data_IF_921450336169
#
_entry.id   IF_921450336169
#
_cell.length_a   1.000
_cell.length_b   1.000
_cell.length_c   1.000
_cell.angle_alpha   90.00
_cell.angle_beta   90.00
_cell.angle_gamma   90.00
#
_symmetry.space_group_name_H-M   'P 1'
#
loop_
_entity.id
_entity.type
_entity.pdbx_description
1 polymer ?
#
# COMPACT_ATOMS: atom_id res chain seq x y z
N UNK A 1 0.24 -18.22 -3.40
CA UNK A 1 0.81 -17.13 -2.70
C UNK A 1 0.72 -15.25 -2.73
N UNK A 2 0.73 -14.52 -1.63
CA UNK A 2 0.78 -13.18 -2.48
C UNK A 2 2.34 -12.81 -1.86
N UNK A 3 2.32 -11.64 -2.79
CA UNK A 3 3.51 -11.02 -2.70
C UNK A 3 3.33 -9.40 -2.40
N UNK A 4 2.74 -8.90 -1.06
CA UNK A 4 2.59 -7.73 -0.99
C UNK A 4 3.24 -6.48 -0.84
N UNK A 5 3.59 -5.81 -1.29
CA UNK A 5 4.82 -4.49 -1.30
C UNK A 5 3.78 -3.60 -0.40
N UNK A 6 4.67 -2.82 0.52
CA UNK A 6 4.23 -1.44 1.34
C UNK A 6 5.23 -0.53 1.24
N UNK A 7 5.23 0.48 0.97
CA UNK A 7 6.14 1.76 1.45
C UNK A 7 5.70 2.91 2.20
N UNK A 8 5.59 2.98 3.59
CA UNK A 8 5.63 3.85 4.06
C UNK A 8 6.61 4.78 4.08
N UNK A 9 6.41 6.71 4.60
CA UNK A 9 7.34 7.66 3.84
C UNK A 9 7.56 8.82 5.04
N UNK A 10 6.47 8.65 5.89
CA UNK A 10 6.10 9.22 7.23
C UNK A 10 5.99 8.26 8.38
N UNK A 11 4.40 8.68 8.75
CA UNK A 11 3.58 8.03 9.73
C UNK A 11 3.52 6.37 9.19
N UNK A 12 3.68 5.30 10.29
CA UNK A 12 3.41 4.24 10.03
C UNK A 12 2.09 3.18 9.77
N UNK A 13 0.71 4.44 9.42
CA UNK A 13 -0.28 4.11 9.36
C UNK A 13 -0.60 2.85 8.02
N UNK A 14 0.00 3.04 7.02
CA UNK A 14 0.29 2.32 5.87
C UNK A 14 0.78 0.35 6.12
N UNK A 15 2.19 0.84 6.73
CA UNK A 15 2.55 -0.70 7.20
C UNK A 15 1.49 -1.07 8.04
N UNK A 16 0.78 -0.51 8.96
CA UNK A 16 0.05 -1.02 9.59
C UNK A 16 -1.38 -2.17 9.42
N UNK A 17 -2.08 -1.26 8.70
CA UNK A 17 -2.70 -1.84 7.60
C UNK A 17 -2.63 -2.90 6.84
N UNK A 18 -1.36 -2.88 5.84
CA UNK A 18 -0.28 -3.71 5.00
C UNK A 18 -0.15 -4.79 6.01
N UNK A 19 0.14 -4.93 7.54
CA UNK A 19 0.17 -5.95 8.20
C UNK A 19 -1.12 -6.65 8.74
N UNK A 20 -1.88 -5.80 9.13
CA UNK A 20 -3.62 -6.33 9.15
C UNK A 20 -4.11 -6.88 7.90
N UNK A 21 -4.17 -6.69 7.03
CA UNK A 21 -4.53 -7.36 5.58
C UNK A 21 -3.98 -8.56 5.57
N UNK A 22 -2.16 -8.49 5.43
CA UNK A 22 -1.37 -9.26 5.59
C UNK A 22 -1.60 -10.75 6.02
N UNK A 23 -2.06 -10.59 7.45
CA UNK A 23 -2.54 -11.50 8.50
C UNK A 23 -3.64 -12.18 8.33
N UNK A 24 -4.74 -11.14 7.90
CA UNK A 24 -6.23 -11.58 7.76
C UNK A 24 -6.00 -12.63 6.57
N UNK A 25 -5.29 -12.41 5.34
CA UNK A 25 -4.78 -13.35 4.20
C UNK A 25 -4.45 -14.43 4.51
N UNK A 26 -3.26 -14.45 5.24
CA UNK A 26 -2.36 -15.82 6.27
C UNK A 26 -3.79 -16.32 7.08
N UNK A 27 -4.78 -15.76 8.27
CA UNK A 27 -5.65 -16.56 8.72
C UNK A 27 -6.57 -16.93 7.68
N UNK A 28 -6.55 -16.60 6.61
CA UNK A 28 -7.71 -17.32 5.51
C UNK A 28 -6.90 -18.52 4.22
N UNK A 29 -5.67 -18.76 4.86
CA UNK A 29 -4.86 -19.90 4.26
C UNK A 29 -3.80 -19.59 2.88
N UNK A 30 -3.80 -18.17 2.83
CA UNK A 30 -2.85 -17.85 1.63
C UNK A 30 -1.56 -17.73 2.46
N UNK A 31 0.00 -17.93 1.82
CA UNK A 31 1.40 -18.03 2.39
C UNK A 31 1.86 -16.16 1.34
N UNK A 32 1.77 -15.82 2.57
CA UNK A 32 1.93 -14.22 2.44
C UNK A 32 3.28 -13.83 3.14
N UNK A 33 3.99 -12.64 1.40
CA UNK A 33 5.30 -12.38 1.99
C UNK A 33 4.85 -10.81 1.73
N UNK A 34 5.04 -9.96 3.10
CA UNK A 34 4.73 -8.52 2.76
C UNK A 34 6.59 -8.29 2.60
N UNK A 35 6.48 -7.18 2.10
CA UNK A 35 7.54 -7.02 1.29
C UNK A 35 8.00 -5.01 1.94
N UNK A 36 8.61 -4.79 3.15
CA UNK A 36 8.29 -3.48 3.20
C UNK A 36 9.23 -2.46 2.92
N UNK A 37 9.26 -1.40 2.15
CA UNK A 37 10.28 -0.50 1.71
C UNK A 37 10.63 0.60 2.95
N UNK A 38 9.71 0.87 3.74
CA UNK A 38 10.35 2.38 4.64
C UNK A 38 10.75 1.98 5.97
N UNK A 39 11.14 2.66 7.21
CA UNK A 39 12.16 2.57 7.93
C UNK A 39 11.71 1.13 8.72
N UNK A 40 12.67 0.25 9.29
CA UNK A 40 12.35 -0.75 10.05
C UNK A 40 11.26 0.48 11.30
N UNK A 41 9.94 -0.79 12.14
CA UNK A 41 9.22 -0.66 12.92
C UNK A 41 9.05 -1.78 13.37
N UNK A 42 9.39 -1.30 14.83
CA UNK A 42 9.38 -2.09 16.16
C UNK A 42 8.03 -2.23 16.61
N UNK A 43 7.41 -3.62 17.48
CA UNK A 43 6.00 -4.14 17.41
C UNK A 43 5.17 -4.63 16.36
N UNK A 44 5.25 -4.92 15.00
CA UNK A 44 4.44 -5.01 14.17
C UNK A 44 4.12 -6.29 14.16
N UNK A 45 2.43 -6.47 14.75
CA UNK A 45 2.10 -7.90 14.45
C UNK A 45 2.09 -8.42 13.08
N UNK A 46 2.78 -9.65 12.80
CA UNK A 46 2.92 -10.07 11.80
C UNK A 46 2.62 -11.83 11.70
N UNK A 47 1.95 -12.54 12.69
CA UNK A 47 1.38 -13.49 12.99
C UNK A 47 1.11 -14.23 11.75
N UNK A 48 1.23 -15.60 10.65
CA UNK A 48 1.54 -16.62 9.81
C UNK A 48 2.01 -15.46 8.39
N UNK A 49 2.57 -14.50 9.19
CA UNK A 49 3.19 -13.61 7.60
C UNK A 49 4.83 -13.63 7.45
N UNK A 50 5.31 -13.97 6.52
CA UNK A 50 6.51 -14.15 5.76
C UNK A 50 7.01 -12.33 5.74
N UNK A 51 7.71 -11.80 6.38
CA UNK A 51 8.62 -10.64 5.94
C UNK A 51 9.47 -10.07 5.93
N UNK A 52 9.89 -9.33 4.43
CA UNK A 52 11.43 -9.08 4.09
C UNK A 52 11.41 -7.54 4.32
N UNK A 53 12.21 -6.96 4.03
CA UNK A 53 12.82 -5.64 4.72
C UNK A 53 13.43 -5.43 3.05
N UNK A 54 13.43 -4.47 2.52
CA UNK A 54 14.25 -3.63 1.54
C UNK A 54 14.66 -2.71 1.94
N UNK A 55 16.31 -2.22 1.23
CA UNK A 55 17.14 -0.95 1.93
C UNK A 55 15.97 0.12 2.19
N UNK A 56 15.91 0.35 2.92
CA UNK A 56 14.79 1.27 3.95
C UNK A 56 14.93 2.80 3.26
N UNK A 57 13.77 3.23 2.75
CA UNK A 57 13.77 4.51 2.34
C UNK A 57 12.67 5.43 3.27
N UNK A 58 12.95 7.17 3.08
CA UNK A 58 12.19 8.18 3.92
C UNK A 58 11.62 9.02 2.98
N UNK A 59 10.98 9.95 3.58
CA UNK A 59 10.26 11.35 3.04
C UNK A 59 11.47 12.29 3.33
N UNK A 60 12.18 12.90 2.57
CA UNK A 60 12.89 13.85 3.18
C UNK A 60 12.18 14.97 3.30
N UNK A 61 10.68 15.16 3.34
CA UNK A 61 10.01 16.85 2.91
C UNK A 61 8.76 16.31 3.55
N UNK A 62 7.67 17.18 4.08
CA UNK A 62 6.42 17.01 4.40
C UNK A 62 5.48 16.52 3.61
N UNK A 63 5.57 17.31 2.57
CA UNK A 63 5.57 17.18 0.75
C UNK A 63 5.10 15.50 0.11
N UNK A 64 5.74 14.85 0.72
CA UNK A 64 6.22 13.46 0.36
C UNK A 64 7.18 13.43 -0.78
N UNK A 65 7.46 14.49 -1.44
CA UNK A 65 8.14 14.58 -2.89
C UNK A 65 9.22 14.26 -3.14
N UNK A 66 10.27 14.12 -2.07
CA UNK A 66 11.78 14.06 -2.17
C UNK A 66 11.57 12.73 -1.42
N UNK A 67 12.53 11.83 -1.89
CA UNK A 67 13.39 10.42 -1.27
C UNK A 67 14.05 10.85 -0.52
N UNK A 68 14.72 10.04 0.68
CA UNK A 68 15.80 10.47 1.41
C UNK A 68 16.58 8.40 2.04
N UNK A 69 17.81 8.22 1.83
CA UNK A 69 17.48 7.07 2.93
C UNK A 69 17.60 7.78 4.15
N UNK A 70 17.51 6.69 5.24
CA UNK A 70 17.52 7.11 6.58
C UNK A 70 18.05 7.63 7.39
N UNK A 71 19.60 7.98 6.85
CA UNK A 71 20.75 9.13 7.52
C UNK A 71 20.20 10.58 6.87
N UNK A 72 19.23 10.75 5.76
CA UNK A 72 18.63 12.09 5.54
C UNK A 72 19.53 12.22 3.88
N UNK A 73 21.10 11.20 3.72
CA UNK A 73 21.29 11.56 2.17
C UNK A 73 20.48 11.42 1.09
N UNK A 74 20.32 12.29 -0.12
CA UNK A 74 19.58 11.91 -1.24
C UNK A 74 19.91 10.39 -1.70
N UNK A 75 18.88 9.89 -2.53
CA UNK A 75 18.64 8.63 -3.14
C UNK A 75 20.14 8.90 -4.71
N UNK A 76 20.78 8.56 -4.84
CA UNK A 76 21.71 8.49 -5.75
C UNK A 76 20.99 7.24 -6.89
N UNK A 77 21.54 7.21 -7.88
CA UNK A 77 20.90 6.12 -8.95
C UNK A 77 21.69 5.04 -8.55
N UNK A 78 23.32 4.52 -8.20
CA UNK A 78 23.25 3.70 -7.41
C UNK A 78 22.28 2.65 -6.38
N UNK A 79 21.93 3.63 -5.63
CA UNK A 79 21.07 3.17 -4.77
C UNK A 79 18.98 2.69 -5.03
N UNK A 80 19.18 3.40 -6.36
CA UNK A 80 17.95 2.80 -6.52
C UNK A 80 17.93 1.84 -7.73
N UNK A 81 18.43 1.95 -8.40
CA UNK A 81 19.02 0.22 -8.87
C UNK A 81 19.34 -0.63 -8.30
N UNK A 82 20.38 -0.97 -7.40
CA UNK A 82 20.41 -1.42 -6.13
C UNK A 82 19.23 -2.31 -5.64
N UNK A 83 18.53 -1.08 -5.03
CA UNK A 83 17.20 -1.53 -4.37
C UNK A 83 16.12 -2.22 -5.37
N UNK A 84 15.79 -1.57 -6.42
CA UNK A 84 14.88 -2.37 -7.83
C UNK A 84 15.63 -3.58 -7.94
N UNK A 85 16.50 -3.88 -8.38
CA UNK A 85 17.11 -5.45 -8.53
C UNK A 85 16.71 -6.24 -7.08
N UNK A 86 17.22 -5.97 -5.68
CA UNK A 86 16.78 -6.51 -4.62
C UNK A 86 15.00 -6.84 -4.92
N UNK A 87 14.30 -6.07 -5.16
CA UNK A 87 12.84 -6.32 -5.04
C UNK A 87 12.39 -7.31 -6.59
N UNK A 88 13.34 -6.95 -7.40
CA UNK A 88 12.75 -7.62 -8.32
C UNK A 88 13.47 -8.91 -8.60
N UNK A 89 14.54 -9.30 -8.12
CA UNK A 89 15.17 -10.50 -7.51
C UNK A 89 14.34 -11.76 -6.52
N UNK A 90 13.84 -10.82 -5.11
CA UNK A 90 12.65 -11.48 -4.38
C UNK A 90 11.42 -11.85 -5.26
N UNK A 91 11.11 -10.37 -6.21
CA UNK A 91 9.67 -11.13 -6.81
C UNK A 91 9.69 -12.54 -7.79
N UNK A 92 11.17 -12.77 -8.34
CA UNK A 92 11.23 -13.56 -9.48
C UNK A 92 11.06 -14.68 -8.54
N UNK A 93 11.63 -14.93 -7.37
CA UNK A 93 12.10 -16.18 -6.69
C UNK A 93 10.99 -16.55 -5.97
N UNK A 94 10.21 -15.68 -5.70
CA UNK A 94 8.71 -16.00 -5.11
C UNK A 94 8.09 -16.55 -5.95
N UNK A 95 7.44 -16.13 -7.19
CA UNK A 95 6.62 -16.35 -8.29
C UNK A 95 5.71 -16.59 -7.83
N UNK A 96 4.61 -15.46 -7.22
CA UNK A 96 3.31 -15.28 -6.43
C UNK A 96 2.33 -15.66 -7.65
N UNK A 97 0.99 -15.87 -6.84
CA UNK A 97 -0.01 -15.84 -7.56
C UNK A 97 -0.89 -14.60 -7.79
N UNK A 98 -0.60 -13.59 -6.58
CA UNK A 98 -0.87 -12.42 -6.43
C UNK A 98 0.36 -11.78 -6.13
N UNK A 99 0.39 -10.48 -7.07
CA UNK A 99 1.00 -9.17 -6.51
C UNK A 99 0.18 -8.08 -6.08
N UNK A 100 0.16 -7.60 -4.98
CA UNK A 100 -0.41 -6.19 -4.23
C UNK A 100 0.35 -5.84 -3.63
N UNK A 101 -0.12 -4.29 -4.46
CA UNK A 101 0.72 -3.10 -4.09
C UNK A 101 -0.14 -1.96 -3.05
N UNK A 102 0.68 -1.07 -2.01
CA UNK A 102 -0.53 -0.59 -1.30
C UNK A 102 -0.18 0.73 -1.82
N UNK A 103 -1.22 1.78 -2.01
CA UNK A 103 -1.27 2.91 -2.69
C UNK A 103 -0.92 2.99 -3.97
N UNK A 104 0.11 2.59 -4.93
CA UNK A 104 0.26 2.48 -6.37
C UNK A 104 -0.79 1.82 -7.27
N UNK A 105 -1.19 2.67 -7.99
CA UNK A 105 -0.69 3.56 -8.62
C UNK A 105 -1.00 5.44 -8.03
N UNK A 106 -2.58 5.07 -7.44
CA UNK A 106 -2.95 5.88 -7.18
C UNK A 106 -2.49 7.11 -5.81
N UNK A 107 -1.49 6.44 -4.86
CA UNK A 107 -0.37 7.44 -4.92
C UNK A 107 1.14 6.27 -4.37
N UNK A 108 2.25 6.98 -3.98
CA UNK A 108 3.43 6.63 -4.00
C UNK A 108 4.36 6.47 -5.64
N UNK A 109 3.78 7.72 -6.24
CA UNK A 109 4.33 8.24 -7.36
C UNK A 109 5.53 8.12 -7.70
N UNK A 110 6.49 9.20 -6.77
CA UNK A 110 8.24 8.98 -5.82
C UNK A 110 8.48 7.21 -6.62
N UNK A 111 8.00 6.50 -6.39
CA UNK A 111 8.52 4.98 -6.73
C UNK A 111 8.28 4.18 -7.54
N UNK A 112 8.21 5.44 -8.78
CA UNK A 112 8.10 4.43 -9.84
C UNK A 112 9.14 3.54 -10.65
N UNK A 113 10.10 3.86 -10.04
CA UNK A 113 11.61 3.51 -10.44
C UNK A 113 11.67 2.51 -10.53
N UNK A 114 10.92 1.62 -9.39
CA UNK A 114 10.93 0.42 -8.87
C UNK A 114 9.87 -0.30 -9.01
N UNK A 115 8.27 0.28 -8.93
CA UNK A 115 7.07 -0.28 -9.05
C UNK A 115 6.96 -0.97 -10.31
N UNK A 116 7.50 0.20 -11.40
CA UNK A 116 7.12 -0.25 -13.31
C UNK A 116 7.38 -1.49 -13.33
N UNK A 117 9.12 -1.17 -13.04
CA UNK A 117 9.70 -2.87 -13.31
C UNK A 117 9.46 -3.77 -12.92
N UNK A 118 8.35 -3.60 -11.21
CA UNK A 118 8.17 -4.85 -10.61
C UNK A 118 6.72 -5.53 -11.57
N UNK A 119 6.35 -4.35 -12.05
CA UNK A 119 4.68 -4.55 -13.15
C UNK A 119 4.94 -5.06 -14.26
N UNK A 120 6.28 -4.86 -14.84
CA UNK A 120 6.71 -5.09 -16.12
C UNK A 120 7.24 -6.94 -15.46
N UNK A 121 7.73 -6.95 -14.90
CA UNK A 121 8.56 -8.55 -14.84
C UNK A 121 7.05 -9.26 -13.65
N UNK A 122 5.83 -8.95 -13.36
CA UNK A 122 4.45 -9.42 -13.36
C UNK A 122 4.15 -9.97 -13.80
N UNK A 123 4.14 -8.97 -15.40
CA UNK A 123 3.27 -9.28 -16.75
C UNK A 123 4.02 -10.51 -17.81
N UNK A 124 5.55 -10.38 -17.51
CA UNK A 124 6.87 -11.55 -18.15
C UNK A 124 6.73 -12.47 -17.41
N UNK A 125 6.16 -13.14 -16.53
CA UNK A 125 6.13 -14.83 -15.87
C UNK A 125 5.09 -14.97 -16.71
N UNK A 126 5.75 -16.46 -16.57
CA UNK A 126 5.14 -17.51 -17.73
C UNK A 126 3.69 -17.72 -17.26
N UNK A 127 3.15 -17.51 -15.93
CA UNK A 127 1.67 -17.40 -15.59
C UNK A 127 1.78 -16.32 -14.72
N UNK A 128 1.14 -15.19 -15.30
CA UNK A 128 1.18 -13.60 -14.65
C UNK A 128 0.40 -13.62 -12.99
N UNK A 129 0.55 -13.20 -12.20
CA UNK A 129 -0.25 -13.30 -11.28
C UNK A 129 -1.12 -12.16 -11.54
N UNK A 130 -2.46 -12.36 -10.50
CA UNK A 130 -3.32 -10.99 -10.25
C UNK A 130 -2.26 -9.75 -9.73
N UNK A 131 -2.46 -8.82 -10.24
CA UNK A 131 -2.33 -7.37 -9.75
C UNK A 131 -2.94 -6.75 -9.39
N UNK A 132 -3.16 -6.33 -7.63
CA UNK A 132 -3.98 -5.83 -6.70
C UNK A 132 -3.53 -4.63 -6.27
N UNK A 133 -4.02 -3.11 -6.18
CA UNK A 133 -4.25 -2.11 -6.28
C UNK A 133 -5.05 -2.42 -4.57
N UNK A 134 -4.45 -1.71 -3.77
CA UNK A 134 -4.68 -1.78 -2.18
C UNK A 134 -4.98 -0.07 -1.53
N UNK A 135 -5.99 0.26 -1.55
CA UNK A 135 -5.50 1.94 -1.40
C UNK A 135 -6.72 2.29 -0.27
N UNK A 136 -6.68 3.21 0.22
CA UNK A 136 -7.35 3.66 1.68
C UNK A 136 -8.27 4.26 1.02
N UNK A 137 -9.33 4.72 1.46
CA UNK A 137 -11.22 5.99 1.47
C UNK A 137 -10.69 6.97 0.43
N UNK A 138 -9.28 7.74 0.84
CA UNK A 138 -9.39 9.01 0.00
C UNK A 138 -8.03 8.62 -0.82
N UNK A 139 -8.13 9.48 -1.92
CA UNK A 139 -7.09 9.68 -2.57
C UNK A 139 -6.64 11.33 -2.65
N UNK A 140 -5.45 11.86 -2.68
CA UNK A 140 -4.86 13.26 -2.45
C UNK A 140 -5.80 14.40 -4.05
N UNK A 141 -6.43 14.56 -3.37
CA UNK A 141 -7.58 15.40 -4.69
C UNK A 141 -6.49 16.90 -5.10
N UNK A 142 -5.14 16.79 -4.86
CA UNK A 142 -4.56 17.77 -5.42
C UNK A 142 -3.31 17.32 -6.89
N UNK A 143 -4.01 16.23 -7.42
CA UNK A 143 -3.34 15.65 -8.51
C UNK A 143 -3.64 16.40 -9.73
N UNK A 144 -2.85 16.86 -10.65
CA UNK A 144 -3.36 17.81 -12.06
C UNK A 144 -3.92 17.01 -12.47
N UNK A 145 -4.35 17.15 -13.76
CA UNK A 145 -5.09 16.25 -14.84
C UNK A 145 -4.24 15.00 -14.99
N UNK A 146 -3.00 15.90 -16.05
CA UNK A 146 -2.09 14.65 -16.11
C UNK A 146 -1.38 13.59 -15.43
N UNK A 147 -0.99 14.01 -14.28
CA UNK A 147 -0.69 13.15 -12.99
C UNK A 147 -2.49 12.08 -12.65
N UNK A 148 -3.57 12.43 -13.03
CA UNK A 148 -4.82 11.41 -12.96
C UNK A 148 -4.78 10.89 -14.31
N UNK A 149 -4.62 11.10 -15.43
CA UNK A 149 -4.05 10.38 -16.31
C UNK A 149 -2.94 9.47 -16.81
N UNK A 150 -1.92 9.75 -15.81
CA UNK A 150 -0.67 8.62 -15.59
C UNK A 150 -1.10 7.50 -14.63
N UNK A 151 -2.34 7.55 -13.44
CA UNK A 151 -2.64 7.39 -12.84
C UNK A 151 -3.30 6.01 -13.10
N UNK A 152 -4.37 6.58 -14.11
CA UNK A 152 -5.32 5.60 -15.02
C UNK A 152 -4.54 5.06 -15.90
N UNK A 153 -3.53 5.31 -16.72
CA UNK A 153 -2.81 4.89 -17.81
C UNK A 153 -2.00 3.71 -17.08
N UNK A 154 -1.80 3.72 -15.70
CA UNK A 154 -0.76 2.73 -14.77
C UNK A 154 -1.84 1.68 -14.48
N UNK A 155 -2.86 1.90 -13.97
CA UNK A 155 -3.71 1.27 -13.48
C UNK A 155 -4.16 0.18 -14.55
N UNK A 156 -4.04 0.42 -16.02
CA UNK A 156 -4.06 -0.48 -16.60
C UNK A 156 -3.60 -1.78 -16.96
N UNK A 157 -2.60 -1.62 -15.54
CA UNK A 157 -1.69 -3.15 -15.31
C UNK A 157 -2.39 -3.50 -14.21
N UNK A 158 -3.54 -3.62 -13.73
CA UNK A 158 -4.11 -3.62 -12.46
C UNK A 158 -4.98 -4.57 -12.85
N UNK A 159 -5.42 -6.07 -12.23
CA UNK A 159 -6.93 -6.37 -12.15
C UNK A 159 -7.98 -6.13 -11.54
N UNK A 160 -7.06 -5.18 -10.27
CA UNK A 160 -8.66 -4.79 -8.86
C UNK A 160 -8.00 -4.43 -8.29
N UNK A 161 -8.66 -3.02 -7.72
CA UNK A 161 -8.61 -1.89 -6.74
C UNK A 161 -9.39 -2.50 -5.85
N UNK A 162 -8.59 -2.81 -4.62
CA UNK A 162 -9.48 -2.98 -3.58
C UNK A 162 -9.57 -1.54 -2.87
N UNK A 163 -10.64 -1.05 -2.52
CA UNK A 163 -10.60 0.20 -1.75
C UNK A 163 -11.52 0.06 0.03
N UNK A 164 -10.49 0.37 0.73
CA UNK A 164 -10.32 0.05 2.41
C UNK A 164 -11.36 1.26 2.85
N UNK A 165 -13.03 1.20 2.55
CA UNK A 165 -13.75 2.09 3.10
C UNK A 165 -14.91 1.75 3.16
N UNK A 166 -15.89 2.21 3.96
CA UNK A 166 -17.32 2.06 3.81
C UNK A 166 -18.37 2.81 2.57
N UNK A 167 -18.35 2.78 1.30
CA UNK A 167 -18.91 3.43 0.29
C UNK A 167 -20.24 4.26 0.86
N UNK A 168 -20.79 3.78 2.01
CA UNK A 168 -21.68 4.65 2.72
C UNK A 168 -21.52 5.95 3.97
N UNK A 169 -20.14 5.78 3.72
CA UNK A 169 -19.51 6.90 4.54
C UNK A 169 -18.63 7.79 3.88
N UNK A 170 -17.99 6.83 2.84
CA UNK A 170 -16.65 7.96 1.69
C UNK A 170 -16.92 7.12 0.80
N UNK A 171 -17.26 7.97 -0.32
CA UNK A 171 -16.93 7.15 -1.60
C UNK A 171 -15.45 7.44 -2.25
N UNK A 172 -15.19 6.66 -2.93
CA UNK A 172 -13.94 6.72 -3.75
C UNK A 172 -13.75 7.96 -4.60
N UNK A 173 -14.82 8.06 -5.79
CA UNK A 173 -15.18 8.92 -6.51
C UNK A 173 -15.06 10.09 -6.05
N UNK A 174 -15.54 10.89 -4.48
CA UNK A 174 -15.44 12.14 -4.16
C UNK A 174 -14.07 12.54 -4.30
N UNK A 175 -12.73 11.85 -4.27
CA UNK A 175 -11.40 12.40 -4.62
C UNK A 175 -10.84 11.77 -5.67
N UNK A 176 -11.54 10.96 -6.28
CA UNK A 176 -10.88 10.72 -7.90
C UNK A 176 -11.44 10.53 -8.64
N UNK A 177 -11.30 11.91 -9.94
CA UNK A 177 -12.25 12.59 -10.63
C UNK A 177 -11.82 11.38 -12.06
N UNK A 178 -11.23 10.44 -12.14
CA UNK A 178 -11.48 9.04 -13.49
C UNK A 178 -12.27 8.11 -12.70
N UNK A 179 -12.74 8.28 -11.77
CA UNK A 179 -13.16 7.26 -11.25
C UNK A 179 -13.95 6.07 -12.44
N UNK A 180 -14.69 6.55 -13.37
CA UNK A 180 -15.72 5.77 -14.68
C UNK A 180 -14.24 4.75 -15.13
N UNK A 181 -13.15 5.19 -15.42
CA UNK A 181 -12.25 4.71 -16.29
C UNK A 181 -11.69 3.61 -14.72
N UNK A 182 -11.62 3.21 -13.49
CA UNK A 182 -11.26 1.92 -13.16
C UNK A 182 -12.33 1.91 -11.93
N UNK A 183 -13.82 2.12 -11.74
CA UNK A 183 -14.88 1.16 -11.03
C UNK A 183 -15.40 0.12 -11.26
N UNK A 184 -15.17 -0.62 -12.42
CA UNK A 184 -15.23 -1.93 -12.81
C UNK A 184 -14.35 -2.71 -12.38
N UNK A 185 -13.40 -2.77 -12.27
CA UNK A 185 -12.41 -3.05 -11.59
C UNK A 185 -12.10 -3.04 -9.78
N UNK A 186 -13.16 -1.89 -9.59
CA UNK A 186 -13.09 -1.78 -7.83
C UNK A 186 -13.79 -2.35 -7.15
N UNK A 187 -13.33 -2.83 -5.83
CA UNK A 187 -14.63 -3.55 -4.71
C UNK A 187 -13.80 -2.91 -3.32
N UNK A 188 -14.70 -2.44 -2.91
CA UNK A 188 -15.05 -2.29 -1.31
C UNK A 188 -15.15 -3.06 -0.34
N UNK A 189 -13.93 -2.87 0.19
CA UNK A 189 -13.75 -4.12 1.65
C UNK A 189 -14.09 -3.68 2.77
N UNK A 190 -14.62 -2.19 3.26
CA UNK A 190 -14.78 -1.91 4.50
C UNK A 190 -13.34 -1.21 5.05
N UNK A 191 -13.57 -0.64 6.75
CA UNK A 191 -12.26 -0.58 6.59
C UNK A 191 -11.75 -1.44 7.38
N UNK A 192 -10.26 -1.18 7.29
CA UNK A 192 -9.62 -2.28 8.32
C UNK A 192 -9.02 -2.23 9.19
N UNK A 193 -9.48 -2.74 10.33
CA UNK A 193 -8.79 -2.33 12.05
C UNK A 193 -9.02 -3.69 12.07
N UNK A 194 -7.68 -4.08 13.24
CA UNK A 194 -7.99 -5.37 14.11
C UNK A 194 -8.93 -5.48 14.73
N UNK A 195 -9.20 -6.81 14.46
CA UNK A 195 -10.39 -7.46 15.51
C UNK A 195 -9.52 -7.28 17.39
N UNK A 196 -10.67 -6.26 17.85
CA UNK A 196 -10.40 -6.52 19.49
C UNK A 196 -11.66 -7.41 19.26
N UNK A 197 -11.69 -8.64 20.18
CA UNK A 197 -12.57 -9.52 20.72
C UNK A 197 -12.80 -9.00 21.95
N UNK A 198 -12.17 -8.17 22.58
CA UNK A 198 -12.38 -7.68 24.10
C UNK A 198 -13.55 -6.14 23.62
N UNK A 199 -13.77 -5.76 22.78
CA UNK A 199 -14.54 -4.47 22.98
C UNK A 199 -15.99 -4.73 22.03
N UNK A 200 -16.76 -5.19 22.93
CA UNK A 200 -17.94 -5.59 23.14
C UNK A 200 -18.74 -3.41 23.10
N UNK A 201 -19.29 -2.95 22.50
CA UNK A 201 -20.09 -1.79 22.34
C UNK A 201 -20.59 -2.02 23.80
N UNK A 202 -20.07 -1.09 25.01
CA UNK A 202 -21.07 -1.70 26.07
C UNK A 202 -21.75 0.20 26.29
N UNK A 203 -23.41 -0.10 25.49
CA UNK A 203 -23.95 1.40 25.99
C UNK A 203 -23.42 2.48 25.56
N UNK A 204 -23.36 3.35 26.45
CA UNK A 204 -23.55 4.82 25.89
C UNK A 204 -22.19 5.53 25.78
N UNK A 205 -21.02 4.48 25.52
CA UNK A 205 -20.32 5.03 25.36
C UNK A 205 -19.70 5.85 24.06
N UNK A 206 -18.92 6.81 24.59
CA UNK A 206 -19.29 7.41 22.70
C UNK A 206 -20.64 8.94 22.92
N UNK A 207 -21.12 8.92 23.83
CA UNK A 207 -22.17 10.10 23.78
C UNK A 207 -21.77 11.11 24.47
N UNK A 208 -21.46 12.22 23.35
CA UNK A 208 -21.57 13.73 24.09
C UNK A 208 -20.06 13.47 24.36
N UNK A 209 -19.26 12.92 23.97
CA UNK A 209 -17.55 12.27 23.92
C UNK A 209 -16.91 13.23 22.97
N UNK A 210 -15.76 14.11 22.96
CA UNK A 210 -14.89 14.81 22.35
C UNK A 210 -14.01 13.88 22.20
N UNK A 211 -13.04 13.08 21.41
CA UNK A 211 -12.50 12.34 20.86
C UNK A 211 -11.53 12.93 20.20
N UNK A 212 -9.84 13.43 20.92
CA UNK A 212 -9.11 13.95 20.20
C UNK A 212 -7.97 12.67 19.74
N UNK A 213 -7.31 12.76 18.62
CA UNK A 213 -6.33 11.91 18.22
C UNK A 213 -5.22 13.25 17.30
N UNK A 214 -4.25 12.36 17.70
CA UNK A 214 -3.24 13.16 17.12
C UNK A 214 -2.54 11.85 16.12
N UNK A 215 -2.92 11.36 15.71
CA UNK A 215 -2.76 9.48 14.77
C UNK A 215 -1.45 9.21 15.28
N UNK A 216 -0.69 8.56 14.81
CA UNK A 216 0.70 7.82 14.17
C UNK A 216 1.22 8.33 13.91
N UNK A 217 1.33 9.61 13.21
CA UNK A 217 2.00 10.47 12.15
C UNK A 217 3.08 11.78 13.04
N UNK A 218 3.37 11.48 14.15
CA UNK A 218 4.58 12.17 14.86
C UNK A 218 6.10 11.54 14.52
#
# INVERSE_FOLDING_TARGET
RVFFYVQHLLGIGHLRRAATLARALAAGGFDVLLVSGGAPTEGLALEGVRFHQLPPLRAADAGLKVLARLDGTPLDEAFRTDRTHRLLDLFRAEQPDVLMTEQFPFGRTQLRFELLPLLEAAQDLPSPPWIVSSVRDVVRRSASPARVEEMVATFEAFDVLLIHSDPALVRFEESFPAWDEVKTRALYTGYVADADPAHTPHGEVGRGEVIVSVGGGA
#
